data_IF_286112977424
#
_entry.id   IF_286112977424
#
_cell.length_a   1.000
_cell.length_b   1.000
_cell.length_c   1.000
_cell.angle_alpha   90.00
_cell.angle_beta   90.00
_cell.angle_gamma   90.00
#
_symmetry.space_group_name_H-M   'P 1'
#
loop_
_entity.id
_entity.type
_entity.pdbx_description
1 polymer ?
#
# COMPACT_ATOMS: atom_id res chain seq x y z
N UNK A 1 50.80 -17.75 8.85
CA UNK A 1 49.02 -17.75 8.97
C UNK A 1 48.36 -18.05 9.90
N UNK A 2 48.52 -17.86 11.01
CA UNK A 2 47.61 -17.56 12.49
C UNK A 2 47.46 -16.44 12.39
N UNK A 3 47.58 -15.35 11.72
CA UNK A 3 47.82 -14.03 12.29
C UNK A 3 46.19 -13.46 11.41
N UNK A 4 46.21 -14.17 10.54
CA UNK A 4 45.23 -13.55 9.56
C UNK A 4 43.45 -14.29 10.10
N UNK A 5 43.77 -15.07 11.15
CA UNK A 5 42.24 -15.98 11.12
C UNK A 5 41.49 -14.66 11.76
N UNK A 6 41.85 -13.57 13.02
CA UNK A 6 40.97 -12.81 13.70
C UNK A 6 40.57 -11.82 12.13
N UNK A 7 41.61 -11.19 11.53
CA UNK A 7 41.04 -10.19 10.27
C UNK A 7 39.68 -11.07 9.93
N UNK A 8 40.17 -12.03 9.61
CA UNK A 8 38.87 -12.83 8.72
C UNK A 8 38.03 -13.51 9.30
N UNK A 9 37.60 -13.92 10.24
CA UNK A 9 36.42 -14.04 10.98
C UNK A 9 35.88 -12.67 11.60
N UNK A 10 36.85 -11.90 11.72
CA UNK A 10 35.91 -10.09 12.03
C UNK A 10 35.20 -10.12 10.47
N UNK A 11 36.20 -9.57 9.64
CA UNK A 11 35.36 -9.54 8.02
C UNK A 11 34.02 -10.37 7.83
N UNK A 12 34.27 -12.10 8.09
CA UNK A 12 32.97 -11.98 8.45
C UNK A 12 31.51 -12.07 9.23
N UNK A 13 31.59 -11.65 10.02
CA UNK A 13 31.15 -11.05 11.27
C UNK A 13 30.29 -9.78 10.82
N UNK A 14 31.15 -8.87 10.00
CA UNK A 14 30.89 -7.53 9.83
C UNK A 14 30.16 -7.76 8.62
N UNK A 15 30.68 -9.03 7.62
CA UNK A 15 29.63 -8.80 6.38
C UNK A 15 28.34 -9.26 6.49
N UNK A 16 28.36 -10.92 7.75
CA UNK A 16 27.15 -11.26 7.97
C UNK A 16 25.80 -10.28 8.52
N UNK A 17 26.47 -9.38 9.84
CA UNK A 17 25.88 -8.32 10.03
C UNK A 17 25.04 -6.99 9.44
N UNK A 18 26.16 -7.03 8.49
CA UNK A 18 25.79 -5.82 7.77
C UNK A 18 24.91 -6.75 6.46
N UNK A 19 24.74 -7.57 6.37
CA UNK A 19 23.66 -8.25 5.52
C UNK A 19 22.48 -8.36 6.06
N UNK A 20 22.46 -9.24 6.96
CA UNK A 20 21.28 -8.98 7.88
C UNK A 20 20.70 -7.69 7.82
N UNK A 21 21.51 -6.78 8.50
CA UNK A 21 20.84 -5.38 8.82
C UNK A 21 20.20 -5.22 8.02
N UNK A 22 20.76 -4.96 6.40
CA UNK A 22 20.24 -4.22 5.02
C UNK A 22 18.78 -5.36 4.63
N UNK A 23 19.16 -6.50 4.74
CA UNK A 23 17.65 -7.39 4.55
C UNK A 23 16.82 -7.09 5.59
N UNK A 24 17.06 -6.60 6.79
CA UNK A 24 15.57 -5.86 7.74
C UNK A 24 15.33 -4.34 7.06
N UNK A 25 16.54 -3.91 6.81
CA UNK A 25 16.16 -2.66 6.53
C UNK A 25 15.48 -2.13 5.00
N UNK A 26 16.22 -2.25 4.46
CA UNK A 26 15.46 -2.38 2.76
C UNK A 26 14.35 -2.08 2.59
N UNK A 27 13.38 -2.62 2.69
CA UNK A 27 12.05 -3.12 2.78
C UNK A 27 10.89 -2.05 3.15
N UNK A 28 11.65 -0.86 4.57
CA UNK A 28 11.14 0.14 5.09
C UNK A 28 11.74 1.20 4.00
N UNK A 29 13.00 1.18 3.71
CA UNK A 29 13.50 2.15 2.93
C UNK A 29 13.19 1.93 1.42
N UNK A 30 12.68 0.70 0.30
CA UNK A 30 11.78 1.19 -0.81
C UNK A 30 10.32 1.00 -0.43
N UNK A 31 9.29 0.99 0.53
CA UNK A 31 8.53 1.49 1.40
C UNK A 31 8.09 3.24 1.43
N UNK A 32 9.48 3.53 2.34
CA UNK A 32 9.31 5.18 1.93
C UNK A 32 9.40 5.75 0.54
N UNK A 33 10.56 5.35 -0.13
CA UNK A 33 10.60 5.41 -1.41
C UNK A 33 8.88 5.91 -2.41
N UNK A 34 8.46 4.79 -1.83
CA UNK A 34 7.24 4.17 -2.62
C UNK A 34 6.13 5.57 -2.28
N UNK A 35 6.08 5.95 -0.85
CA UNK A 35 5.22 6.76 -0.25
C UNK A 35 5.21 8.17 -0.79
N UNK A 36 6.48 8.02 -0.92
CA UNK A 36 7.27 9.56 -1.26
C UNK A 36 6.27 9.73 -2.64
N UNK A 37 6.80 9.08 -3.69
CA UNK A 37 6.55 8.77 -4.95
C UNK A 37 4.66 8.83 -5.22
N UNK A 38 3.90 8.12 -4.82
CA UNK A 38 2.56 8.13 -4.85
C UNK A 38 2.10 9.08 -4.01
N UNK A 39 2.45 9.87 -2.91
CA UNK A 39 2.20 11.01 -1.90
C UNK A 39 2.76 11.85 -2.36
N UNK A 40 3.19 12.49 -3.39
CA UNK A 40 2.94 14.04 -4.32
C UNK A 40 1.97 14.58 -4.54
N UNK A 41 0.49 13.88 -4.48
CA UNK A 41 -0.43 14.04 -4.91
C UNK A 41 -1.33 14.45 -3.10
N UNK A 42 -0.61 13.92 -2.23
CA UNK A 42 -1.18 14.25 -0.73
C UNK A 42 -0.85 12.54 -0.61
N UNK A 43 -0.93 12.73 1.22
CA UNK A 43 -0.89 11.90 2.25
C UNK A 43 -2.16 11.79 2.65
N UNK A 44 -2.80 10.26 2.97
CA UNK A 44 -3.86 9.92 3.59
C UNK A 44 -5.30 10.39 2.61
N UNK A 45 -4.86 10.30 1.56
CA UNK A 45 -5.96 10.53 0.15
C UNK A 45 -5.70 9.70 -0.61
N UNK A 46 -6.83 9.31 -1.63
CA UNK A 46 -6.61 8.44 -2.96
C UNK A 46 -6.29 9.35 -4.20
N UNK A 47 -4.76 8.84 -4.41
CA UNK A 47 -5.00 9.42 -5.98
C UNK A 47 -5.23 8.39 -7.15
N UNK A 48 -5.57 8.50 -8.30
CA UNK A 48 -5.92 7.58 -9.29
C UNK A 48 -4.95 7.83 -10.86
N UNK A 49 -3.99 6.93 -10.19
CA UNK A 49 -3.26 6.86 -11.38
C UNK A 49 -3.54 6.93 -13.15
N UNK A 50 -2.66 7.42 -13.62
CA UNK A 50 -3.01 6.46 -15.01
C UNK A 50 -2.24 5.50 -15.12
N UNK A 51 -2.83 4.85 -16.52
CA UNK A 51 -2.03 3.43 -16.88
C UNK A 51 -0.81 3.66 -16.70
N UNK A 52 0.13 2.47 -16.33
CA UNK A 52 1.14 2.14 -16.93
C UNK A 52 1.81 2.18 -18.12
N UNK A 53 2.59 2.88 -18.58
CA UNK A 53 3.36 3.15 -19.54
C UNK A 53 5.11 2.89 -19.55
N UNK A 54 5.34 1.95 -20.85
CA UNK A 54 7.08 2.03 -20.51
C UNK A 54 7.85 3.04 -19.93
N UNK A 55 7.59 4.44 -20.74
CA UNK A 55 8.04 5.57 -20.31
C UNK A 55 7.45 5.86 -18.68
N UNK A 56 6.69 5.50 -18.21
CA UNK A 56 6.30 6.14 -16.50
C UNK A 56 5.58 4.87 -15.90
N UNK A 57 6.78 4.67 -15.08
CA UNK A 57 6.65 3.62 -13.85
C UNK A 57 6.84 3.76 -12.67
N UNK A 58 5.93 4.74 -11.97
CA UNK A 58 6.35 5.29 -10.42
C UNK A 58 6.58 4.55 -9.31
N UNK A 59 6.04 3.02 -9.45
CA UNK A 59 6.07 1.66 -8.91
C UNK A 59 6.54 0.61 -9.66
N UNK A 60 7.43 0.02 -9.44
CA UNK A 60 8.66 -0.72 -10.42
C UNK A 60 7.73 -2.34 -11.28
N UNK A 61 7.86 -2.72 -11.89
CA UNK A 61 6.75 -3.74 -12.98
C UNK A 61 5.58 -3.14 -12.70
N UNK A 62 4.93 -2.23 -12.81
CA UNK A 62 3.33 -2.03 -12.64
C UNK A 62 2.74 -3.26 -13.86
N UNK A 63 1.62 -3.80 -13.65
CA UNK A 63 1.15 -4.57 -14.91
C UNK A 63 0.22 -3.27 -16.14
N UNK A 64 0.44 -3.27 -17.32
CA UNK A 64 -0.36 -2.51 -17.67
C UNK A 64 -1.85 -2.37 -17.95
N UNK A 65 -2.78 -3.80 -17.67
CA UNK A 65 -3.59 -4.02 -17.53
C UNK A 65 -4.72 -3.37 -16.02
N UNK A 66 -3.92 -2.82 -15.54
CA UNK A 66 -4.44 -2.72 -13.98
C UNK A 66 -4.50 -0.97 -13.98
N UNK A 67 -5.90 -0.72 -13.77
CA UNK A 67 -5.77 0.69 -12.90
C UNK A 67 -5.78 0.88 -11.87
N UNK A 68 -4.86 1.62 -11.18
CA UNK A 68 -4.33 1.63 -10.06
C UNK A 68 -4.99 2.91 -9.41
N UNK A 69 -5.73 2.74 -8.14
CA UNK A 69 -5.60 3.98 -7.19
C UNK A 69 -5.23 3.36 -5.91
N UNK A 70 -4.53 4.59 -5.81
CA UNK A 70 -3.37 4.70 -4.46
C UNK A 70 -3.61 5.86 -2.81
N UNK A 71 -3.49 4.92 -1.78
CA UNK A 71 -3.77 5.77 -0.86
C UNK A 71 -2.52 5.64 -0.09
N UNK A 72 -1.17 6.26 -0.36
CA UNK A 72 -0.33 6.59 1.01
C UNK A 72 -0.53 6.72 1.95
N UNK A 73 -0.48 6.09 3.23
CA UNK A 73 -1.05 6.63 4.49
C UNK A 73 0.08 7.16 5.56
N UNK A 74 -0.93 8.14 6.52
CA UNK A 74 0.10 8.47 7.63
C UNK A 74 -0.60 8.07 8.96
N UNK A 75 -0.49 6.88 10.21
CA UNK A 75 -1.81 7.18 11.00
C UNK A 75 -0.73 7.59 11.69
N UNK A 76 -0.25 8.37 12.30
CA UNK A 76 0.62 9.01 13.05
C UNK A 76 -0.33 10.43 14.13
N UNK A 77 -1.34 10.91 12.76
CA UNK A 77 -2.36 11.60 13.72
C UNK A 77 -3.87 10.94 13.75
N UNK A 78 -3.87 9.86 13.72
CA UNK A 78 -5.39 8.88 13.72
C UNK A 78 -5.56 8.28 12.83
N UNK A 79 -6.47 7.03 13.05
CA UNK A 79 -6.71 6.48 11.68
C UNK A 79 -7.34 6.60 10.77
N UNK A 80 -7.49 6.18 9.08
CA UNK A 80 -8.27 6.38 8.12
C UNK A 80 -9.09 5.64 7.42
N UNK A 81 -10.08 6.14 7.01
CA UNK A 81 -10.98 5.03 6.58
C UNK A 81 -10.41 5.03 4.94
N UNK A 82 -10.78 4.01 4.33
CA UNK A 82 -10.30 3.21 3.03
C UNK A 82 -12.33 2.67 2.62
N UNK A 83 -12.78 3.50 1.72
CA UNK A 83 -14.59 2.87 0.75
C UNK A 83 -13.99 2.52 -0.27
N UNK A 84 -13.96 1.33 -1.10
CA UNK A 84 -13.89 1.10 -1.91
C UNK A 84 -15.44 0.51 -2.63
N UNK A 85 -15.21 0.89 -3.90
CA UNK A 85 -16.72 0.74 -4.07
C UNK A 85 -16.12 0.03 -5.59
N UNK A 86 -16.67 -1.51 -5.76
CA UNK A 86 -16.41 -2.07 -7.02
C UNK A 86 -16.84 -1.85 -7.94
N UNK A 87 -16.31 -2.31 -9.02
CA UNK A 87 -16.60 -1.75 -10.60
C UNK A 87 -17.87 -2.95 -11.01
N UNK A 88 -19.06 -2.92 -11.49
CA UNK A 88 -19.76 -3.90 -11.78
C UNK A 88 -19.13 -4.77 -13.07
N UNK A 89 -18.88 -5.80 -12.96
CA UNK A 89 -18.45 -6.90 -13.99
C UNK A 89 -16.83 -6.53 -14.27
N UNK A 90 -16.43 -6.22 -13.62
CA UNK A 90 -14.79 -6.07 -13.65
C UNK A 90 -14.42 -6.51 -11.53
N UNK A 91 -13.19 -7.29 -12.35
CA UNK A 91 -12.34 -7.55 -10.91
C UNK A 91 -11.68 -6.36 -10.31
N UNK A 92 -11.97 -5.86 -8.98
CA UNK A 92 -11.03 -5.03 -8.21
C UNK A 92 -10.62 -5.80 -6.92
N UNK A 93 -9.58 -5.48 -6.63
CA UNK A 93 -8.93 -5.74 -5.22
C UNK A 93 -8.24 -4.37 -4.59
N UNK A 94 -8.59 -4.26 -2.96
CA UNK A 94 -7.77 -3.52 -2.14
C UNK A 94 -6.58 -4.56 -1.79
N UNK A 95 -5.15 -3.94 -1.70
CA UNK A 95 -4.28 -4.72 -0.89
C UNK A 95 -4.07 -3.41 -0.24
N UNK A 96 -3.80 -3.65 1.36
CA UNK A 96 -2.93 -2.44 2.25
C UNK A 96 -2.20 -3.16 2.52
N UNK A 97 -0.55 -2.38 2.55
CA UNK A 97 0.65 -3.20 2.57
C UNK A 97 1.38 -1.93 3.94
N UNK A 98 1.76 -2.67 4.74
CA UNK A 98 2.72 -1.76 6.09
C UNK A 98 4.04 -0.81 5.48
N UNK A 99 4.50 -0.58 6.67
CA UNK A 99 5.56 0.15 6.67
C UNK A 99 7.14 -1.04 6.08
N UNK A 100 7.01 -2.45 6.28
CA UNK A 100 7.64 -3.53 6.30
C UNK A 100 7.37 -3.99 4.58
N UNK A 101 6.91 -3.23 3.75
CA UNK A 101 6.21 -4.06 3.02
C UNK A 101 5.05 -5.32 2.88
N UNK A 102 4.49 -5.54 4.14
CA UNK A 102 3.97 -6.68 4.36
C UNK A 102 2.91 -6.54 4.20
N UNK A 103 1.55 -7.48 3.59
CA UNK A 103 0.45 -7.08 2.78
C UNK A 103 -0.20 -7.12 4.42
N UNK A 104 -0.74 -6.31 5.26
CA UNK A 104 -2.11 -6.35 6.26
C UNK A 104 -3.63 -6.76 5.75
N UNK A 105 -3.77 -6.83 4.74
CA UNK A 105 -5.12 -6.83 3.99
C UNK A 105 -4.93 -6.58 3.07
N UNK A 106 -6.50 -7.92 2.19
CA UNK A 106 -6.81 -8.10 1.01
C UNK A 106 -8.20 -8.53 0.97
N UNK A 107 -8.77 -7.66 0.02
CA UNK A 107 -10.35 -7.78 -0.45
C UNK A 107 -10.63 -7.77 -1.61
N UNK A 108 -10.58 -9.13 -2.92
CA UNK A 108 -11.60 -8.35 -3.88
C UNK A 108 -13.03 -8.32 -4.08
N UNK A 109 -13.45 -8.27 -4.98
CA UNK A 109 -14.48 -7.90 -5.27
C UNK A 109 -15.58 -9.14 -5.55
N UNK A 110 -15.30 -9.95 -5.97
CA UNK A 110 -16.05 -11.21 -5.73
C UNK A 110 -16.04 -11.70 -4.07
N UNK A 111 -15.03 -11.55 -2.96
CA UNK A 111 -15.27 -11.45 -1.44
C UNK A 111 -16.38 -10.71 -1.07
N UNK A 112 -16.05 -9.29 -1.54
CA UNK A 112 -17.19 -8.34 -1.62
C UNK A 112 -18.59 -8.33 -1.76
N UNK A 113 -18.70 -9.97 -2.55
CA UNK A 113 -19.94 -9.91 -3.74
C UNK A 113 -20.55 -8.51 -4.43
N UNK A 114 -19.54 -8.00 -4.90
CA UNK A 114 -19.42 -6.63 -5.82
C UNK A 114 -20.28 -5.74 -5.03
N UNK A 115 -20.40 -5.89 -3.73
CA UNK A 115 -21.04 -4.47 -2.93
C UNK A 115 -19.73 -3.60 -2.17
N UNK A 116 -20.02 -2.15 -2.15
CA UNK A 116 -19.20 -0.97 -1.63
C UNK A 116 -18.85 -1.54 -0.23
N UNK A 117 -17.97 -1.40 0.38
CA UNK A 117 -17.03 -1.81 1.63
C UNK A 117 -16.14 -0.63 2.22
N UNK A 118 -15.82 -0.82 3.42
CA UNK A 118 -15.03 0.10 4.17
C UNK A 118 -13.99 -0.59 5.29
N UNK A 119 -13.20 -0.03 5.20
CA UNK A 119 -11.94 -0.57 5.83
C UNK A 119 -11.13 0.57 6.96
N UNK A 120 -11.24 0.49 8.12
CA UNK A 120 -10.63 1.52 8.75
C UNK A 120 -9.37 0.59 8.92
N UNK A 121 -8.38 1.71 8.50
CA UNK A 121 -6.64 1.39 9.20
C UNK A 121 -6.17 1.91 10.01
N UNK A 122 -6.18 1.62 11.61
CA UNK A 122 -5.61 1.88 12.43
C UNK A 122 -4.22 1.63 13.18
N UNK A 123 -3.30 2.44 13.69
CA UNK A 123 -2.54 1.80 14.57
C UNK A 123 -2.34 0.87 15.57
N UNK A 124 -1.72 -0.02 16.32
CA UNK A 124 -1.95 -0.50 17.80
C UNK A 124 -2.46 0.70 18.53
N UNK A 125 -3.30 0.11 19.21
CA UNK A 125 -3.91 1.22 20.64
C UNK A 125 -4.96 2.68 19.99
N UNK A 126 -4.82 2.79 18.45
CA UNK A 126 -5.54 3.87 18.50
C UNK A 126 -7.06 3.52 18.56
N UNK A 127 -8.35 4.72 19.36
CA UNK A 127 -9.44 4.53 19.00
C UNK A 127 -10.01 4.89 17.76
N UNK A 128 -11.12 3.51 17.68
CA UNK A 128 -11.65 3.07 16.50
C UNK A 128 -13.04 2.65 16.79
N UNK A 129 -14.71 3.50 16.14
CA UNK A 129 -15.79 3.23 16.30
C UNK A 129 -15.91 1.90 16.37
N UNK A 130 -16.86 1.74 17.34
CA UNK A 130 -17.52 -0.02 17.76
C UNK A 130 -17.70 -0.41 16.28
N UNK A 131 -18.10 -1.80 15.60
CA UNK A 131 -18.46 -2.26 14.55
C UNK A 131 -17.79 -1.92 13.30
N UNK A 132 -17.25 -1.08 13.38
CA UNK A 132 -16.17 -0.95 12.19
C UNK A 132 -15.39 -2.09 11.71
N UNK A 133 -15.08 -2.19 10.33
CA UNK A 133 -13.98 -3.25 9.86
C UNK A 133 -12.84 -2.77 10.01
N UNK A 134 -11.89 -3.10 11.17
CA UNK A 134 -10.75 -2.46 11.34
C UNK A 134 -9.27 -3.66 10.96
N UNK A 135 -8.23 -3.09 10.58
CA UNK A 135 -6.79 -3.24 10.20
C UNK A 135 -6.00 -3.02 10.79
N UNK A 136 -4.76 -3.38 11.76
CA UNK A 136 -4.66 -3.18 12.76
C UNK A 136 -3.22 -2.96 12.39
N UNK A 137 -2.29 -2.27 12.47
CA UNK A 137 -0.59 -2.35 11.89
C UNK A 137 0.45 -1.82 13.15
N UNK A 138 1.42 -2.23 13.47
CA UNK A 138 2.22 -1.84 14.34
C UNK A 138 3.17 -0.36 13.46
N UNK A 139 2.72 -0.06 12.33
CA UNK A 139 3.44 0.98 11.70
C UNK A 139 2.92 2.40 11.01
N UNK A 140 3.18 3.25 11.74
CA UNK A 140 2.84 4.50 11.04
C UNK A 140 1.97 4.79 9.84
N UNK A 141 2.88 3.65 8.72
CA UNK A 141 2.67 4.48 7.05
C UNK A 141 2.62 3.28 6.28
N UNK A 142 2.20 3.29 5.36
CA UNK A 142 2.03 2.06 4.76
C UNK A 142 1.24 2.72 2.77
N UNK A 143 0.96 1.87 2.30
CA UNK A 143 0.46 2.25 0.88
C UNK A 143 -1.09 1.12 1.03
N UNK A 144 -2.13 1.93 0.58
CA UNK A 144 -3.37 1.51 0.28
C UNK A 144 -3.48 1.76 -1.33
N UNK A 145 -3.58 0.22 -1.92
CA UNK A 145 -3.75 -0.15 -3.58
C UNK A 145 -5.46 -0.56 -3.93
N UNK A 146 -5.94 -0.10 -4.38
CA UNK A 146 -7.09 -0.43 -5.12
C UNK A 146 -6.83 -0.69 -6.72
N UNK A 147 -7.16 -2.03 -7.35
CA UNK A 147 -6.53 -2.34 -8.79
C UNK A 147 -7.42 -3.12 -9.37
N UNK A 148 -8.12 -1.88 -10.17
CA UNK A 148 -8.79 -2.41 -11.52
C UNK A 148 -8.42 -3.31 -12.66
N UNK A 149 -8.92 -4.19 -12.08
CA UNK A 149 -8.65 -5.09 -13.93
C UNK A 149 -9.36 -4.62 -15.35
N UNK A 150 -8.70 -4.06 -16.21
CA UNK A 150 -9.27 -3.78 -17.97
C UNK A 150 -9.15 -4.67 -18.42
N UNK A 151 -10.51 -4.72 -19.48
CA UNK A 151 -10.39 -5.68 -20.52
C UNK A 151 -9.23 -5.01 -21.68
N UNK A 152 -9.51 -3.42 -22.03
CA UNK A 152 -8.60 -2.84 -22.62
C UNK A 152 -8.14 -1.43 -22.07
N UNK A 153 -7.03 -1.16 -22.18
CA UNK A 153 -6.39 -0.25 -21.86
C UNK A 153 -6.82 1.49 -22.07
N UNK A 154 -7.86 1.71 -23.36
CA UNK A 154 -8.84 2.56 -23.70
C UNK A 154 -9.89 2.54 -22.78
N UNK A 155 -10.27 1.70 -22.19
CA UNK A 155 -11.94 2.40 -21.33
C UNK A 155 -11.66 2.99 -20.55
N UNK A 156 -10.02 3.00 -20.09
CA UNK A 156 -9.65 3.96 -18.22
C UNK A 156 -10.64 4.39 -18.36
N UNK A 157 -10.77 6.27 -19.52
CA UNK A 157 -11.26 7.18 -19.41
C UNK A 157 -13.06 7.22 -19.22
N UNK A 158 -13.60 5.69 -19.50
CA UNK A 158 -14.89 5.67 -19.01
C UNK A 158 -15.17 4.83 -17.89
N UNK A 159 -13.68 4.32 -16.86
CA UNK A 159 -14.06 4.14 -15.92
C UNK A 159 -13.81 4.99 -15.27
N UNK A 160 -12.90 6.10 -15.38
CA UNK A 160 -12.55 7.23 -14.49
C UNK A 160 -13.31 7.94 -13.32
N UNK A 161 -14.87 8.03 -13.80
CA UNK A 161 -15.79 8.15 -12.42
C UNK A 161 -16.24 6.90 -11.54
N UNK A 162 -15.96 5.92 -12.31
CA UNK A 162 -16.43 4.84 -11.29
C UNK A 162 -15.10 4.71 -10.21
N UNK A 163 -13.81 4.58 -10.82
CA UNK A 163 -13.11 4.51 -9.87
C UNK A 163 -13.03 6.06 -8.72
N UNK A 164 -13.24 6.65 -8.78
CA UNK A 164 -13.18 7.86 -8.40
C UNK A 164 -14.17 7.90 -6.96
N UNK A 165 -15.24 6.84 -7.28
CA UNK A 165 -16.61 6.35 -6.42
C UNK A 165 -15.61 5.96 -4.66
N UNK A 166 -14.38 5.05 -4.94
CA UNK A 166 -13.88 4.86 -4.16
C UNK A 166 -12.80 5.92 -3.78
N UNK A 167 -12.50 5.93 -2.00
CA UNK A 167 -12.05 6.82 -1.17
C UNK A 167 -11.03 6.69 0.10
N UNK A 168 -10.30 7.68 0.61
CA UNK A 168 -9.12 6.96 1.08
C UNK A 168 -8.98 8.53 1.79
N UNK A 169 -9.49 8.43 3.49
CA UNK A 169 -9.36 10.01 4.74
C UNK A 169 -9.61 9.98 5.45
N UNK A 170 -8.93 10.89 6.39
CA UNK A 170 -8.59 10.60 8.10
C UNK A 170 -9.76 10.60 8.76
N UNK A 171 -10.35 9.62 9.50
CA UNK A 171 -11.16 9.75 10.22
C UNK A 171 -11.17 10.61 11.60
N UNK A 172 -12.71 11.79 11.05
CA UNK A 172 -12.40 12.76 12.05
C UNK A 172 -13.32 12.77 12.73
N UNK A 173 -13.84 11.66 12.57
CA UNK A 173 -14.67 10.85 13.83
C UNK A 173 -14.55 10.23 14.59
N UNK A 174 -13.89 9.70 15.33
CA UNK A 174 -13.87 8.30 15.98
C UNK A 174 -15.30 7.45 17.39
N UNK A 175 -16.28 8.35 16.88
CA UNK A 175 -17.28 7.80 17.67
C UNK A 175 -18.42 7.57 16.48
#
# INVERSE_FOLDING_TARGET
MRRWLGPLVLGLIVAAAAGYAATLAIPYGLMNIAIDRLGQGGVNQMSHGNLAAPERQPVVRPSPDLAYSSCPYDLSAGPIAIDVAPVAGRYSSLSIFDAATDVIFVRNDVEARGKPYRIIVAREGQAVSAGAEIVRTNHDRGIALIRLLLKDPSEIGALGAARRQSSCTPVTNPK
#
